data_IF_575498227552
#
_entry.id   IF_575498227552
#
_cell.length_a   1.000
_cell.length_b   1.000
_cell.length_c   1.000
_cell.angle_alpha   90.00
_cell.angle_beta   90.00
_cell.angle_gamma   90.00
#
_symmetry.space_group_name_H-M   'P 1'
#
loop_
_entity.id
_entity.type
_entity.pdbx_description
1 polymer ?
#
# COMPACT_ATOMS: atom_id res chain seq x y z
N UNK A 1 -7.82 -11.54 16.00
CA UNK A 1 -8.44 -10.21 16.22
C UNK A 1 -8.68 -9.24 16.96
N UNK A 2 -7.70 -8.30 16.46
CA UNK A 2 -7.89 -6.95 17.09
C UNK A 2 -9.49 -6.23 16.96
N UNK A 3 -9.66 -6.00 18.55
CA UNK A 3 -11.61 -5.47 18.11
C UNK A 3 -11.14 -3.94 18.07
N UNK A 4 -11.45 -3.19 17.22
CA UNK A 4 -11.20 -1.86 16.98
C UNK A 4 -12.65 -1.51 16.78
N UNK A 5 -13.37 -0.48 17.43
CA UNK A 5 -14.41 -0.09 16.20
C UNK A 5 -14.56 0.46 14.45
N UNK A 6 -15.01 0.50 14.00
CA UNK A 6 -14.75 1.02 12.33
C UNK A 6 -15.92 1.84 12.00
N UNK A 7 -15.47 2.82 11.58
CA UNK A 7 -16.12 3.68 10.22
C UNK A 7 -15.97 3.05 9.35
N UNK A 8 -16.83 2.78 8.19
CA UNK A 8 -16.48 2.62 6.87
C UNK A 8 -16.82 4.07 6.06
N UNK A 9 -15.61 5.21 5.19
CA UNK A 9 -15.82 5.91 4.18
C UNK A 9 -16.21 5.62 2.97
N UNK A 10 -17.45 6.04 2.03
CA UNK A 10 -17.77 6.05 0.74
C UNK A 10 -16.83 6.95 -0.16
N UNK A 11 -15.84 6.00 -0.18
CA UNK A 11 -14.92 6.78 -1.60
C UNK A 11 -15.55 7.42 -2.73
N UNK A 12 -16.63 6.40 -3.44
CA UNK A 12 -17.68 6.53 -4.46
C UNK A 12 -18.34 7.76 -4.35
N UNK A 13 -19.16 8.02 -3.61
CA UNK A 13 -19.89 9.35 -3.03
C UNK A 13 -19.00 10.77 -2.34
N UNK A 14 -17.84 10.30 -2.24
CA UNK A 14 -16.62 11.55 -1.80
C UNK A 14 -17.11 12.02 -0.37
N UNK A 15 -17.41 11.09 0.55
CA UNK A 15 -17.92 11.18 1.96
C UNK A 15 -16.67 11.61 2.64
N UNK A 16 -15.56 11.27 2.26
CA UNK A 16 -14.15 11.95 2.63
C UNK A 16 -14.19 13.06 2.65
N UNK A 17 -14.75 14.01 1.90
CA UNK A 17 -14.51 15.48 1.14
C UNK A 17 -16.07 16.22 2.11
N UNK A 18 -16.40 15.39 3.16
CA UNK A 18 -17.11 16.16 3.87
C UNK A 18 -16.70 16.70 5.14
N UNK A 19 -17.23 17.56 5.64
CA UNK A 19 -16.83 18.63 6.77
C UNK A 19 -16.31 18.31 8.47
N UNK A 20 -17.21 16.62 8.49
CA UNK A 20 -16.97 15.86 9.61
C UNK A 20 -15.79 14.74 9.36
N UNK A 21 -15.37 14.56 8.18
CA UNK A 21 -14.04 14.03 7.80
C UNK A 21 -12.98 14.96 7.77
N UNK A 22 -13.47 15.76 6.91
CA UNK A 22 -12.07 16.82 6.87
C UNK A 22 -11.73 17.52 8.28
N UNK A 23 -12.51 17.37 9.24
CA UNK A 23 -12.10 18.45 10.62
C UNK A 23 -11.39 16.88 11.35
N UNK A 24 -11.36 15.88 11.13
CA UNK A 24 -10.28 14.43 11.54
C UNK A 24 -9.10 14.23 10.59
N UNK A 25 -9.47 14.52 9.83
CA UNK A 25 -8.12 14.42 8.61
C UNK A 25 -8.45 15.20 7.36
N UNK A 26 -7.64 16.64 7.65
CA UNK A 26 -7.87 17.54 6.31
C UNK A 26 -7.18 17.21 4.84
N UNK A 27 -5.97 16.08 4.85
CA UNK A 27 -5.96 15.32 3.91
C UNK A 27 -7.07 14.83 3.17
N UNK A 28 -8.32 14.29 3.58
CA UNK A 28 -9.26 13.86 3.15
C UNK A 28 -8.87 12.69 2.49
N UNK A 29 -7.80 11.99 3.44
CA UNK A 29 -7.34 10.02 2.80
C UNK A 29 -8.09 9.49 3.75
N UNK A 30 -8.03 7.82 3.50
CA UNK A 30 -8.10 6.91 3.93
C UNK A 30 -7.15 5.87 3.87
N UNK A 31 -6.51 5.25 4.84
CA UNK A 31 -7.08 4.85 6.05
C UNK A 31 -7.39 6.19 7.73
N UNK A 32 -7.59 6.60 8.30
CA UNK A 32 -7.21 7.20 9.71
C UNK A 32 -7.86 6.29 10.64
N UNK A 33 -6.56 6.27 11.78
CA UNK A 33 -7.21 5.95 13.29
C UNK A 33 -7.10 7.15 13.95
N UNK A 34 -7.70 6.99 15.12
CA UNK A 34 -7.63 7.96 16.22
C UNK A 34 -7.48 7.08 17.68
N UNK A 35 -6.70 7.29 18.28
CA UNK A 35 -6.17 7.06 19.49
C UNK A 35 -7.10 6.85 20.82
N UNK A 36 -7.31 6.62 21.71
CA UNK A 36 -8.01 6.70 22.93
C UNK A 36 -7.13 8.18 23.57
N UNK A 37 -6.21 8.38 23.33
CA UNK A 37 -5.70 9.55 23.92
C UNK A 37 -5.99 10.61 22.72
N UNK A 38 -6.89 10.78 21.52
CA UNK A 38 -7.46 11.90 20.52
C UNK A 38 -6.30 11.53 19.67
N UNK A 39 -5.30 11.24 19.78
CA UNK A 39 -4.49 11.48 18.31
C UNK A 39 -4.44 10.59 17.36
N UNK A 40 -4.07 11.16 16.00
CA UNK A 40 -4.99 11.07 14.80
C UNK A 40 -3.59 10.63 13.93
N UNK A 41 -3.33 9.36 13.52
CA UNK A 41 -2.94 8.56 12.24
C UNK A 41 -3.36 8.53 11.09
N UNK A 42 -2.94 8.73 9.97
CA UNK A 42 -3.72 8.40 8.76
C UNK A 42 -2.60 7.93 7.69
N UNK A 43 -1.43 7.44 8.03
CA UNK A 43 -0.64 7.02 6.98
C UNK A 43 -0.56 5.64 7.63
N UNK A 44 -0.51 4.28 6.80
CA UNK A 44 -0.89 3.05 6.63
C UNK A 44 0.27 2.68 7.71
N UNK A 45 1.37 3.26 7.29
CA UNK A 45 2.73 2.54 8.20
C UNK A 45 2.79 3.68 9.74
N UNK A 46 2.31 4.22 10.42
CA UNK A 46 2.27 5.18 11.43
C UNK A 46 0.76 4.37 12.26
N UNK A 47 -0.16 3.55 11.67
CA UNK A 47 -1.18 3.15 12.06
C UNK A 47 -0.34 1.28 12.13
N UNK A 48 0.24 0.83 11.71
CA UNK A 48 0.86 -0.35 12.05
C UNK A 48 1.51 -0.12 12.87
N UNK A 49 2.84 0.82 13.03
CA UNK A 49 3.58 0.98 14.29
C UNK A 49 2.56 1.08 15.22
N UNK A 50 2.18 2.28 15.73
CA UNK A 50 1.22 1.95 16.83
C UNK A 50 0.39 0.92 17.26
N UNK A 51 -0.11 0.37 16.06
CA UNK A 51 -1.15 -0.96 16.69
C UNK A 51 -0.09 -2.28 16.97
N UNK A 52 1.13 -1.93 16.51
CA UNK A 52 2.05 -3.58 17.04
C UNK A 52 2.71 -2.81 18.85
N UNK A 53 2.52 -1.33 18.67
CA UNK A 53 2.58 -1.37 20.43
C UNK A 53 1.51 -1.50 21.32
N UNK A 54 0.65 -1.12 20.45
CA UNK A 54 -0.80 -1.71 21.53
C UNK A 54 -1.13 -2.98 21.12
N UNK A 55 -0.59 -4.08 20.54
CA UNK A 55 -0.62 -5.30 20.67
C UNK A 55 0.43 -5.82 19.67
N UNK A 56 1.91 -6.31 20.72
CA UNK A 56 3.02 -6.36 20.19
C UNK A 56 3.11 -8.08 20.43
N UNK A 57 2.33 -9.30 21.04
CA UNK A 57 2.34 -10.71 20.72
C UNK A 57 2.19 -10.67 18.81
N UNK A 58 1.87 -10.11 18.01
CA UNK A 58 1.75 -9.94 16.76
C UNK A 58 2.93 -9.84 16.03
N UNK A 59 3.60 -9.35 16.00
CA UNK A 59 5.41 -8.66 15.79
C UNK A 59 5.66 -8.86 14.71
N UNK A 60 4.34 -7.92 13.66
CA UNK A 60 4.72 -7.75 12.10
C UNK A 60 5.97 -6.83 11.53
N UNK A 61 6.26 -6.20 12.26
CA UNK A 61 7.13 -4.84 12.06
C UNK A 61 8.17 -5.35 12.41
N UNK A 62 8.45 -6.96 13.34
CA UNK A 62 10.10 -7.18 13.62
C UNK A 62 9.93 -7.09 15.02
N UNK A 63 11.33 -8.18 15.33
CA UNK A 63 11.68 -8.28 16.96
C UNK A 63 12.68 -7.79 17.40
N UNK A 64 14.09 -7.67 16.26
CA UNK A 64 14.94 -6.76 16.58
C UNK A 64 15.06 -5.72 15.66
N UNK A 65 16.53 -4.71 16.23
CA UNK A 65 16.58 -3.12 15.39
C UNK A 65 16.78 -3.36 14.05
N UNK A 66 17.76 -4.44 13.56
CA UNK A 66 17.95 -4.84 12.07
C UNK A 66 16.68 -5.16 11.34
N UNK A 67 15.78 -6.55 12.08
CA UNK A 67 14.70 -6.49 11.12
C UNK A 67 13.57 -5.77 11.35
N UNK A 68 13.27 -4.97 11.86
CA UNK A 68 12.50 -4.05 11.80
C UNK A 68 13.07 -2.85 11.01
N UNK A 69 14.65 -2.75 10.69
CA UNK A 69 14.77 -1.79 9.67
C UNK A 69 14.81 -2.26 8.36
N UNK A 70 14.83 -3.63 8.65
CA UNK A 70 14.55 -4.41 6.71
C UNK A 70 13.63 -4.35 6.44
N UNK A 71 12.16 -5.05 7.46
CA UNK A 71 11.09 -4.52 7.05
C UNK A 71 10.29 -3.07 6.88
N UNK A 72 10.84 -2.07 7.52
CA UNK A 72 10.19 -0.83 7.04
C UNK A 72 11.17 -0.46 5.89
N UNK A 73 12.34 -0.64 5.42
CA UNK A 73 12.76 -0.33 4.72
C UNK A 73 12.54 -1.14 3.01
N UNK A 74 11.60 -2.31 3.00
CA UNK A 74 10.88 -3.27 1.87
C UNK A 74 9.55 -2.47 1.97
N UNK A 75 8.80 -1.99 2.73
CA UNK A 75 7.48 -1.32 2.71
C UNK A 75 7.56 -0.32 2.19
N UNK A 76 8.88 0.69 1.98
CA UNK A 76 8.71 2.01 1.83
C UNK A 76 9.49 1.66 0.35
N UNK A 77 10.34 0.78 -0.03
CA UNK A 77 10.40 0.71 -1.48
C UNK A 77 9.55 -0.14 -2.69
N UNK A 78 8.48 -1.16 -1.68
CA UNK A 78 7.34 -1.29 -2.11
C UNK A 78 6.65 0.16 -2.52
N UNK A 79 6.24 0.84 -1.51
CA UNK A 79 5.40 2.06 -1.62
C UNK A 79 6.07 3.08 -2.71
N UNK A 80 7.46 3.29 -2.85
CA UNK A 80 7.99 4.51 -3.56
C UNK A 80 8.07 3.62 -5.04
N UNK A 81 8.28 2.53 -5.18
CA UNK A 81 8.43 1.95 -6.82
C UNK A 81 7.09 0.83 -7.38
N UNK A 82 6.24 0.57 -6.36
CA UNK A 82 5.34 -0.18 -7.05
C UNK A 82 3.68 0.59 -6.34
N UNK A 83 3.27 0.84 -5.74
CA UNK A 83 2.28 1.53 -5.28
C UNK A 83 2.23 2.84 -6.18
N UNK A 84 2.95 3.77 -5.93
CA UNK A 84 3.11 5.03 -6.38
C UNK A 84 3.17 4.84 -8.47
N UNK A 85 3.47 4.16 -8.96
CA UNK A 85 3.67 3.49 -9.99
C UNK A 85 2.16 3.18 -10.98
N UNK A 86 1.66 2.06 -10.15
CA UNK A 86 0.21 1.69 -10.00
C UNK A 86 -0.48 3.42 -9.87
N UNK A 87 -0.32 3.88 -9.00
CA UNK A 87 -1.43 4.80 -8.73
C UNK A 87 -0.88 6.21 -9.90
N UNK A 88 -0.22 6.30 -10.67
CA UNK A 88 0.76 6.95 -11.77
C UNK A 88 -0.24 6.60 -12.77
N UNK A 89 -0.41 5.07 -13.49
CA UNK A 89 -1.50 4.12 -14.45
C UNK A 89 -2.72 4.50 -13.71
N UNK A 90 -3.38 4.57 -13.10
CA UNK A 90 -4.57 3.88 -12.68
C UNK A 90 -5.38 5.54 -12.36
N UNK A 91 -4.56 6.45 -12.03
CA UNK A 91 -4.93 7.93 -11.81
C UNK A 91 -5.25 9.16 -13.19
N UNK A 92 -4.23 8.76 -13.89
CA UNK A 92 -4.31 9.44 -15.23
C UNK A 92 -4.86 8.83 -16.18
N UNK A 93 -5.27 7.34 -15.86
CA UNK A 93 -5.95 6.97 -17.44
C UNK A 93 -7.37 6.30 -17.17
N UNK A 94 -7.74 6.73 -15.85
CA UNK A 94 -9.61 6.32 -15.43
C UNK A 94 -9.81 7.70 -15.53
N UNK A 95 -11.44 7.45 -16.12
CA UNK A 95 -12.23 8.21 -16.80
C UNK A 95 -12.69 8.91 -15.20
N UNK A 96 -12.94 8.24 -14.45
CA UNK A 96 -13.31 8.67 -12.99
C UNK A 96 -12.34 9.50 -12.36
N UNK A 97 -11.15 9.54 -12.49
CA UNK A 97 -9.97 10.38 -11.98
C UNK A 97 -9.93 11.28 -12.66
N UNK A 98 -10.87 11.76 -13.50
CA UNK A 98 -10.67 13.05 -14.65
C UNK A 98 -10.98 14.23 -13.69
N UNK A 99 -9.70 15.35 -13.72
CA UNK A 99 -9.00 16.33 -12.58
C UNK A 99 -9.19 15.86 -11.23
N UNK A 100 -8.81 14.61 -11.10
CA UNK A 100 -8.49 14.48 -9.73
C UNK A 100 -7.45 13.13 -9.51
N UNK A 101 -6.04 13.34 -10.39
CA UNK A 101 -5.24 12.54 -11.25
C UNK A 101 -4.11 12.49 -9.62
N UNK A 102 -4.44 13.20 -8.25
CA UNK A 102 -3.69 13.06 -6.82
C UNK A 102 -4.88 13.26 -6.00
N UNK A 103 -5.27 12.24 -4.80
CA UNK A 103 -6.00 12.38 -3.66
C UNK A 103 -5.70 13.34 -2.97
N UNK A 104 -6.64 14.24 -2.38
CA UNK A 104 -6.67 14.95 -1.54
C UNK A 104 -7.39 15.85 -1.83
N UNK A 105 -7.81 17.27 -1.25
CA UNK A 105 -8.28 18.51 -0.93
C UNK A 105 -8.38 18.85 -2.49
N UNK A 106 -7.04 19.10 -2.98
CA UNK A 106 -7.28 19.59 -4.56
C UNK A 106 -6.78 18.98 -5.39
N UNK A 107 -8.09 19.52 -6.66
CA UNK A 107 -7.56 18.55 -7.83
C UNK A 107 -6.27 19.18 -8.80
N UNK A 108 -6.26 18.26 -9.77
CA UNK A 108 -4.68 18.09 -10.15
C UNK A 108 -5.52 17.01 -11.65
N UNK A 109 -5.19 17.77 -12.73
CA UNK A 109 -4.93 17.51 -13.95
C UNK A 109 -4.35 15.90 -14.32
N UNK A 110 -4.85 14.81 -15.47
CA UNK A 110 -4.00 14.17 -15.39
C UNK A 110 -3.82 14.16 -16.36
N UNK A 111 -2.06 13.66 -16.56
CA UNK A 111 -0.94 13.71 -17.40
C UNK A 111 -0.83 11.88 -17.74
N UNK A 112 -1.31 11.89 -19.13
CA UNK A 112 -0.64 10.72 -19.88
C UNK A 112 0.26 10.22 -19.75
N UNK A 113 1.35 10.63 -19.96
CA UNK A 113 2.67 10.16 -19.97
C UNK A 113 3.32 9.90 -18.66
N UNK A 114 2.38 10.18 -17.42
CA UNK A 114 2.84 9.47 -15.79
C UNK A 114 2.39 7.92 -15.80
N UNK A 115 1.11 7.58 -16.64
CA UNK A 115 1.08 6.56 -16.85
C UNK A 115 1.15 5.55 -17.82
N UNK A 116 2.10 5.62 -18.27
CA UNK A 116 3.50 4.78 -19.43
C UNK A 116 4.22 5.11 -18.60
N UNK A 117 5.08 5.86 -17.97
CA UNK A 117 5.89 5.17 -17.02
C UNK A 117 5.25 4.82 -15.91
N UNK A 118 4.33 4.46 -15.58
CA UNK A 118 3.99 4.40 -14.61
C UNK A 118 4.17 2.31 -14.48
N UNK A 119 3.53 2.27 -15.44
CA UNK A 119 3.46 0.68 -16.51
C UNK A 119 5.17 0.01 -16.52
N UNK A 120 5.85 0.76 -16.81
CA UNK A 120 6.98 0.08 -17.70
C UNK A 120 7.72 0.21 -15.78
N UNK A 121 7.53 0.93 -14.96
CA UNK A 121 7.88 0.76 -13.72
C UNK A 121 7.27 -0.51 -12.80
N UNK A 122 6.63 -0.85 -13.06
CA UNK A 122 5.66 -2.10 -12.64
C UNK A 122 6.43 -3.09 -12.78
N UNK A 123 6.04 -3.36 -14.27
CA UNK A 123 7.31 -4.52 -14.77
C UNK A 123 8.42 -4.98 -14.30
N UNK A 124 9.24 -3.69 -14.01
CA UNK A 124 10.63 -3.79 -14.08
C UNK A 124 10.31 -3.67 -12.24
N UNK A 125 9.70 -3.55 -11.68
CA UNK A 125 9.66 -3.90 -10.16
C UNK A 125 8.88 -5.29 -9.75
N UNK A 126 8.41 -5.73 -10.90
CA UNK A 126 7.76 -7.48 -10.60
C UNK A 126 9.49 -8.05 -11.18
N UNK A 127 10.06 -7.87 -11.37
CA UNK A 127 11.84 -8.58 -12.00
C UNK A 127 12.32 -8.37 -10.86
N UNK A 128 12.46 -6.87 -10.20
CA UNK A 128 13.31 -6.92 -8.68
C UNK A 128 12.01 -7.89 -7.51
N UNK A 129 11.37 -8.15 -7.49
CA UNK A 129 10.47 -9.02 -6.92
C UNK A 129 10.42 -10.18 -6.95
N UNK A 130 10.60 -10.80 -8.54
CA UNK A 130 10.76 -12.14 -8.48
C UNK A 130 12.15 -12.46 -8.43
N UNK A 131 13.18 -11.94 -8.46
CA UNK A 131 14.42 -12.19 -8.12
C UNK A 131 14.62 -12.29 -6.51
N UNK A 132 14.34 -11.09 -5.66
CA UNK A 132 14.36 -10.77 -4.29
C UNK A 132 13.70 -12.50 -3.59
N UNK A 133 12.45 -13.05 -4.37
CA UNK A 133 11.43 -14.20 -3.92
C UNK A 133 12.19 -15.54 -4.19
N UNK A 134 12.93 -15.55 -5.40
CA UNK A 134 13.71 -16.87 -6.10
C UNK A 134 14.35 -17.70 -4.32
N UNK A 135 13.80 -18.67 -4.12
CA UNK A 135 14.17 -19.53 -3.01
C UNK A 135 14.05 -19.09 -1.82
N UNK A 136 12.77 -17.96 -1.44
CA UNK A 136 12.86 -17.73 -0.50
C UNK A 136 10.65 -17.79 -0.17
N UNK A 137 10.45 -18.00 0.84
CA UNK A 137 8.98 -18.01 1.27
C UNK A 137 8.41 -17.18 1.77
N UNK A 138 9.40 -15.78 1.80
CA UNK A 138 8.81 -14.32 2.30
C UNK A 138 10.20 -13.15 2.32
N UNK A 139 9.63 -12.14 2.24
CA UNK A 139 10.44 -10.96 1.67
C UNK A 139 11.55 -10.23 2.29
N UNK A 140 11.60 -10.49 3.92
CA UNK A 140 12.62 -10.44 4.85
C UNK A 140 13.15 -11.05 5.49
N UNK A 141 12.50 -12.52 5.84
CA UNK A 141 12.88 -13.35 6.54
C UNK A 141 12.13 -14.77 6.76
N UNK A 142 12.56 -15.49 7.10
CA UNK A 142 11.68 -16.82 7.38
C UNK A 142 10.42 -17.05 7.56
N UNK A 143 9.75 -15.71 7.78
CA UNK A 143 8.45 -16.04 8.50
C UNK A 143 7.74 -14.50 7.25
N UNK A 144 6.23 -14.67 7.73
CA UNK A 144 5.30 -13.80 7.43
C UNK A 144 5.78 -12.53 7.76
N UNK A 145 5.61 -10.81 7.27
CA UNK A 145 5.65 -9.90 8.27
C UNK A 145 4.82 -8.90 7.09
N UNK A 146 4.86 -7.88 7.65
CA UNK A 146 4.02 -6.57 7.34
C UNK A 146 5.01 -6.33 6.03
N UNK A 147 6.22 -6.33 5.69
CA UNK A 147 6.67 -6.21 4.37
C UNK A 147 5.87 -7.25 3.29
N UNK A 148 5.45 -8.31 3.49
CA UNK A 148 4.55 -9.47 2.72
C UNK A 148 3.28 -8.90 2.62
N UNK A 149 2.68 -8.31 3.63
CA UNK A 149 1.02 -7.38 3.25
C UNK A 149 1.41 -6.40 2.16
N UNK A 150 2.31 -5.52 2.66
CA UNK A 150 2.58 -4.45 1.60
C UNK A 150 2.56 -5.00 -0.02
N UNK A 151 3.71 -5.62 -0.09
CA UNK A 151 3.66 -6.25 -1.49
C UNK A 151 2.79 -7.15 -1.75
N UNK A 152 2.12 -7.74 -1.17
CA UNK A 152 0.64 -8.61 -1.70
C UNK A 152 -0.30 -7.69 -2.12
N UNK A 153 -0.61 -6.77 -1.14
CA UNK A 153 -1.16 -5.50 -1.59
C UNK A 153 -1.45 -4.64 -3.03
N UNK A 154 0.25 -4.58 -2.99
CA UNK A 154 0.33 -3.81 -4.25
C UNK A 154 0.41 -4.32 -5.37
N UNK A 155 1.30 -6.35 -5.48
CA UNK A 155 0.86 -6.87 -6.71
C UNK A 155 -0.44 -6.82 -6.92
N UNK A 156 -1.35 -7.22 -5.53
CA UNK A 156 -3.11 -7.54 -6.25
C UNK A 156 -3.40 -6.48 -6.72
N UNK A 157 -2.73 -5.12 -6.67
CA UNK A 157 -3.61 -4.13 -6.98
C UNK A 157 -3.27 -3.24 -8.35
N UNK A 158 -2.62 -4.67 -8.89
CA UNK A 158 -1.73 -4.20 -10.21
C UNK A 158 -3.17 -4.56 -11.31
N UNK A 159 -4.28 -5.43 -10.85
CA UNK A 159 -5.19 -5.63 -11.52
C UNK A 159 -6.38 -4.57 -11.43
N UNK A 160 -6.14 -3.39 -11.45
CA UNK A 160 -6.69 -2.20 -11.49
C UNK A 160 -6.13 -1.69 -12.90
N UNK A 161 -5.16 -1.83 -13.26
CA UNK A 161 -4.46 -1.67 -14.36
C UNK A 161 -4.07 -2.04 -15.51
N UNK A 162 -4.74 -3.96 -15.28
CA UNK A 162 -4.99 -5.14 -15.99
C UNK A 162 -3.14 -5.25 -16.43
N UNK A 163 -2.13 -5.36 -15.43
CA UNK A 163 -0.81 -5.76 -15.37
C UNK A 163 -0.33 -6.73 -14.77
N UNK A 164 -1.27 -8.15 -15.37
CA UNK A 164 -0.80 -9.86 -14.56
C UNK A 164 0.52 -9.72 -14.07
N UNK A 165 1.03 -10.96 -12.82
CA UNK A 165 2.72 -10.93 -13.14
C UNK A 165 2.50 -11.93 -14.26
N UNK A 166 3.69 -11.79 -15.17
CA UNK A 166 3.77 -12.64 -15.90
C UNK A 166 4.51 -14.15 -15.71
N UNK A 167 4.15 -14.78 -16.33
CA UNK A 167 4.17 -16.54 -16.23
C UNK A 167 5.42 -17.10 -16.22
N UNK A 168 6.27 -16.32 -16.67
CA UNK A 168 7.69 -16.59 -16.23
C UNK A 168 8.50 -15.85 -14.45
N UNK A 169 7.59 -15.50 -14.33
CA UNK A 169 8.00 -14.80 -12.75
C UNK A 169 7.46 -15.86 -11.89
N UNK A 170 8.04 -17.03 -11.75
CA UNK A 170 7.56 -18.01 -10.79
C UNK A 170 8.33 -17.78 -9.55
N UNK A 171 9.30 -17.04 -9.24
CA UNK A 171 9.45 -16.89 -7.80
C UNK A 171 8.38 -15.70 -7.07
N UNK A 172 7.87 -14.78 -7.69
CA UNK A 172 6.79 -13.63 -7.58
C UNK A 172 5.58 -14.23 -7.40
N UNK A 173 5.24 -15.56 -8.26
CA UNK A 173 3.86 -16.43 -8.58
C UNK A 173 3.72 -17.23 -7.22
N UNK A 174 4.80 -18.37 -7.28
CA UNK A 174 4.89 -19.14 -5.74
C UNK A 174 4.60 -18.31 -4.53
N UNK A 175 5.39 -17.09 -4.81
CA UNK A 175 5.10 -16.52 -3.13
C UNK A 175 3.79 -15.98 -3.11
N UNK A 176 3.16 -15.18 -4.15
CA UNK A 176 1.89 -14.86 -4.06
C UNK A 176 0.72 -15.82 -3.87
N UNK A 177 0.72 -16.93 -4.45
CA UNK A 177 -0.01 -17.95 -4.31
C UNK A 177 0.10 -18.38 -2.81
N UNK A 178 1.18 -18.45 -1.87
CA UNK A 178 1.78 -18.72 -0.53
C UNK A 178 0.63 -17.41 0.29
N UNK A 179 0.64 -16.37 -0.05
CA UNK A 179 0.48 -15.56 1.10
C UNK A 179 -1.04 -14.91 0.95
N UNK A 180 -1.97 -15.61 -0.55
CA UNK A 180 -3.14 -14.86 -0.69
C UNK A 180 -4.23 -15.25 0.12
#
# INVERSE_FOLDING_TARGET
KINIETKNVDLRNSEQMEDWFSKINPRNTVPVLVSKENNIFYHSLSICVYLEQEFPEINLLGSTNEEKGQIINLINDVESNLFIAIADCLRNTSKAMKNRAITGPKNYEQIPELAIRGRERVKSYFEILNHQLSGKSFLCSDRFTAADIWAFVAVDFTRAIKEPIPDLMTGLRDWYERVS
#
